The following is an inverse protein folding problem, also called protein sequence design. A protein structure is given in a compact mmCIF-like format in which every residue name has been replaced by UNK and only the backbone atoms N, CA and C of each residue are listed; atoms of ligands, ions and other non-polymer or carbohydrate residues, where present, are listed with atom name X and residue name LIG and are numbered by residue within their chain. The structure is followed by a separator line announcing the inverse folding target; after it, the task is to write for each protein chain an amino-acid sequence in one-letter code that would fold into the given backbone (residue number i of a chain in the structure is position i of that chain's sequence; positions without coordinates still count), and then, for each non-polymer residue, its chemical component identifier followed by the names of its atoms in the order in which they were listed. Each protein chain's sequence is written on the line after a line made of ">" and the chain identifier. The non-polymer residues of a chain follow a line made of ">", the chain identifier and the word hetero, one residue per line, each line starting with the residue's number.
data_IF_211168693672
#
_entry.id   IF_211168693672
#
_cell.length_a   1.000
_cell.length_b   1.000
_cell.length_c   1.000
_cell.angle_alpha   90.00
_cell.angle_beta   90.00
_cell.angle_gamma   90.00
#
_symmetry.space_group_name_H-M   'P 1'
#
loop_
_entity.id
_entity.type
_entity.pdbx_description
1 polymer ?
#
# COMPACT_ATOMS: atom_id res chain seq x y z
N UNK A 1 -12.30 10.93 35.33
CA UNK A 1 -13.16 11.69 34.73
C UNK A 1 -13.24 11.71 33.06
N UNK A 2 -13.53 9.47 32.61
CA UNK A 2 -14.98 9.71 32.48
C UNK A 2 -15.48 10.34 31.15
N UNK A 3 -15.33 9.94 29.82
CA UNK A 3 -16.46 10.48 28.77
C UNK A 3 -16.32 9.05 27.88
N UNK A 4 -17.31 8.10 27.99
CA UNK A 4 -18.27 7.78 27.28
C UNK A 4 -17.82 7.37 26.09
N UNK A 5 -17.87 6.17 25.58
CA UNK A 5 -19.26 5.46 25.25
C UNK A 5 -19.47 5.44 23.57
N UNK A 6 -18.47 4.95 22.72
CA UNK A 6 -19.36 4.68 21.57
C UNK A 6 -19.08 3.10 21.37
N UNK A 7 -20.19 2.66 21.63
CA UNK A 7 -20.28 0.95 21.18
C UNK A 7 -18.98 -0.09 20.85
N UNK A 8 -19.39 -0.79 21.47
CA UNK A 8 -18.55 -2.55 21.72
C UNK A 8 -19.77 -2.96 20.84
N UNK A 9 -19.48 -2.85 19.41
CA UNK A 9 -20.02 -3.66 18.30
C UNK A 9 -18.62 -5.00 19.17
N UNK A 10 -19.42 -6.19 19.10
CA UNK A 10 -19.22 -7.44 19.31
C UNK A 10 -17.92 -7.87 17.60
N UNK A 11 -16.66 -7.29 18.33
CA UNK A 11 -15.72 -7.81 16.98
C UNK A 11 -15.89 -8.92 16.23
N UNK A 12 -16.36 -9.00 15.38
CA UNK A 12 -16.90 -10.20 14.69
C UNK A 12 -15.48 -10.90 14.54
N UNK A 13 -15.59 -12.04 14.08
CA UNK A 13 -14.21 -12.64 14.45
C UNK A 13 -13.67 -12.21 12.64
N UNK A 14 -12.79 -12.08 12.27
CA UNK A 14 -12.82 -12.30 10.33
C UNK A 14 -13.03 -13.38 9.96
N UNK A 15 -12.60 -14.36 10.37
CA UNK A 15 -12.39 -16.32 10.21
C UNK A 15 -14.34 -15.96 9.85
N UNK A 16 -14.99 -15.70 10.77
CA UNK A 16 -16.71 -15.73 10.52
C UNK A 16 -17.26 -14.39 9.11
N UNK A 17 -16.88 -13.59 9.34
CA UNK A 17 -17.15 -12.95 8.33
C UNK A 17 -16.69 -13.27 6.51
N UNK A 18 -15.52 -14.01 6.84
CA UNK A 18 -15.00 -14.16 5.55
C UNK A 18 -16.08 -16.28 5.20
N UNK A 19 -16.67 -16.39 5.97
CA UNK A 19 -17.35 -17.60 6.08
C UNK A 19 -18.84 -17.32 5.45
N UNK A 20 -19.62 -16.03 5.62
CA UNK A 20 -20.65 -15.39 5.56
C UNK A 20 -20.24 -14.88 4.24
N UNK A 21 -19.08 -14.49 3.87
CA UNK A 21 -19.11 -13.95 2.43
C UNK A 21 -18.68 -15.11 1.56
N UNK A 22 -18.09 -16.47 2.01
CA UNK A 22 -17.99 -17.41 1.14
C UNK A 22 -19.80 -18.35 0.88
N UNK A 23 -20.62 -18.07 1.65
CA UNK A 23 -21.92 -17.77 1.78
C UNK A 23 -22.75 -16.89 0.86
N UNK A 24 -22.13 -16.01 0.80
CA UNK A 24 -22.66 -14.93 -0.62
C UNK A 24 -23.46 -13.46 0.03
N UNK A 25 -22.97 -13.62 1.46
CA UNK A 25 -23.36 -12.46 2.44
C UNK A 25 -22.29 -11.05 2.14
N UNK A 26 -23.11 -10.03 1.38
CA UNK A 26 -22.61 -9.14 0.65
C UNK A 26 -21.96 -8.09 1.86
N UNK A 27 -22.94 -7.89 2.89
CA UNK A 27 -22.85 -6.83 4.13
C UNK A 27 -21.30 -7.57 4.94
N UNK A 28 -21.15 -8.88 4.99
CA UNK A 28 -20.35 -9.42 5.45
C UNK A 28 -18.85 -8.95 5.04
N UNK A 29 -19.11 -8.64 3.38
CA UNK A 29 -18.27 -8.28 2.97
C UNK A 29 -18.07 -6.64 2.97
N UNK A 30 -18.62 -5.51 2.68
CA UNK A 30 -19.05 -4.49 2.65
C UNK A 30 -17.68 -4.22 4.78
N UNK A 31 -18.20 -4.83 5.55
CA UNK A 31 -17.17 -5.35 6.76
C UNK A 31 -15.95 -5.17 6.68
N UNK A 32 -15.67 -6.70 6.33
CA UNK A 32 -14.49 -6.46 5.11
C UNK A 32 -14.01 -5.47 4.71
N UNK A 33 -14.49 -5.19 3.75
CA UNK A 33 -13.64 -4.04 2.84
C UNK A 33 -13.54 -2.58 3.98
N UNK A 34 -14.34 -2.09 4.58
CA UNK A 34 -14.40 -1.17 5.67
C UNK A 34 -13.15 -1.38 6.44
N UNK A 35 -12.78 -2.56 6.69
CA UNK A 35 -11.61 -3.33 7.94
C UNK A 35 -10.02 -2.72 6.90
N UNK A 36 -9.93 -3.06 5.97
CA UNK A 36 -8.82 -3.13 4.79
C UNK A 36 -8.72 -2.10 4.31
N UNK A 37 -9.32 -0.93 3.56
CA UNK A 37 -9.79 -0.05 2.84
C UNK A 37 -8.33 0.86 2.47
N UNK A 38 -8.51 1.45 3.93
CA UNK A 38 -7.43 2.52 4.58
C UNK A 38 -6.08 2.23 3.99
N UNK A 39 -5.76 0.73 5.03
CA UNK A 39 -4.47 0.19 4.59
C UNK A 39 -4.28 -0.58 2.83
N UNK A 40 -5.01 -1.12 2.24
CA UNK A 40 -5.09 -1.57 1.02
C UNK A 40 -4.99 -0.20 0.02
N UNK A 41 -5.51 1.09 0.33
CA UNK A 41 -4.93 2.20 -0.62
C UNK A 41 -3.75 2.51 -0.28
N UNK A 42 -3.72 2.86 0.81
CA UNK A 42 -2.14 3.48 1.08
C UNK A 42 -1.31 2.72 0.64
N UNK A 43 -1.20 0.97 0.75
CA UNK A 43 0.00 0.35 0.02
C UNK A 43 -0.32 0.61 -1.24
N UNK A 44 -1.15 0.55 -1.87
CA UNK A 44 -1.30 0.50 -3.57
C UNK A 44 -1.08 2.41 -3.83
N UNK A 45 -1.22 3.18 -3.48
CA UNK A 45 -0.25 4.52 -3.14
C UNK A 45 1.20 4.82 -3.24
N UNK A 46 1.28 4.09 -2.10
CA UNK A 46 2.66 4.21 -2.00
C UNK A 46 3.56 3.00 -3.01
N UNK A 47 2.54 2.01 -4.14
CA UNK A 47 2.85 1.28 -5.38
C UNK A 47 3.06 2.77 -6.25
N UNK A 48 2.25 3.26 -6.48
CA UNK A 48 1.86 4.04 -7.95
C UNK A 48 2.02 5.67 -7.98
N UNK A 49 1.60 6.22 -6.35
CA UNK A 49 2.16 7.76 -6.13
C UNK A 49 1.08 8.77 -6.82
N UNK A 50 -0.24 8.10 -7.83
CA UNK A 50 -1.51 8.43 -8.47
C UNK A 50 -2.82 8.25 -7.23
N UNK A 51 -3.64 9.03 -6.66
CA UNK A 51 -4.63 9.00 -5.79
C UNK A 51 -5.94 8.01 -6.94
N UNK A 52 -5.92 9.01 -7.45
CA UNK A 52 -6.91 8.08 -8.82
C UNK A 52 -6.50 6.55 -9.41
N UNK A 53 -5.36 6.37 -9.53
CA UNK A 53 -5.03 4.98 -10.08
C UNK A 53 -5.13 4.05 -8.80
N UNK A 54 -5.22 4.82 -7.81
CA UNK A 54 -5.13 3.86 -6.12
C UNK A 54 -6.25 3.50 -5.87
N UNK A 55 -7.22 4.52 -6.05
CA UNK A 55 -8.64 4.23 -5.80
C UNK A 55 -9.01 3.37 -7.05
N UNK A 56 -9.16 3.14 -8.33
CA UNK A 56 -9.60 2.24 -9.33
C UNK A 56 -8.56 0.96 -9.21
N UNK A 57 -7.54 0.85 -8.65
CA UNK A 57 -6.95 -0.23 -8.19
C UNK A 57 -7.31 -0.93 -6.95
N UNK A 58 -7.54 -0.28 -5.86
CA UNK A 58 -8.13 -0.74 -4.83
C UNK A 58 -9.89 -1.60 -4.77
N UNK A 59 -10.30 -0.63 -5.98
CA UNK A 59 -11.80 -1.28 -6.20
C UNK A 59 -11.82 -2.26 -6.74
N UNK A 60 -10.62 -2.37 -7.92
CA UNK A 60 -9.96 -3.44 -8.93
C UNK A 60 -10.01 -5.08 -8.03
N UNK A 61 -8.89 -4.77 -6.72
CA UNK A 61 -8.57 -5.48 -6.03
C UNK A 61 -9.56 -6.03 -5.18
N UNK A 62 -10.75 -5.17 -4.73
CA UNK A 62 -11.22 -5.48 -3.85
C UNK A 62 -12.62 -6.48 -4.78
N UNK A 63 -12.80 -5.66 -5.98
CA UNK A 63 -13.96 -7.01 -6.84
C UNK A 63 -13.48 -8.34 -7.22
N UNK A 64 -12.22 -8.21 -7.35
CA UNK A 64 -11.17 -9.37 -7.56
C UNK A 64 -11.37 -10.47 -6.31
N UNK A 65 -11.04 -9.78 -4.78
CA UNK A 65 -11.03 -10.66 -3.77
C UNK A 65 -12.64 -11.09 -3.59
N UNK A 66 -13.60 -10.16 -3.93
CA UNK A 66 -15.10 -10.96 -3.65
C UNK A 66 -15.29 -11.93 -4.76
N UNK A 67 -15.01 -11.92 -5.71
CA UNK A 67 -14.67 -13.26 -6.94
C UNK A 67 -14.16 -14.53 -6.45
N UNK A 68 -13.41 -14.27 -5.65
CA UNK A 68 -12.32 -15.05 -5.41
C UNK A 68 -12.53 -15.72 -4.14
N UNK A 69 -13.73 -14.39 -3.39
CA UNK A 69 -13.22 -15.45 -1.73
C UNK A 69 -13.93 -16.97 -1.30
N UNK A 70 -14.68 -17.30 -2.19
CA UNK A 70 -15.02 -18.79 -2.33
C UNK A 70 -14.07 -20.02 -2.47
N UNK A 71 -13.13 -19.70 -2.91
CA UNK A 71 -11.55 -19.65 -2.94
C UNK A 71 -10.52 -19.98 -2.09
N UNK A 72 -11.12 -18.96 -1.27
CA UNK A 72 -10.40 -18.89 0.48
C UNK A 72 -10.24 -19.89 1.06
N UNK A 73 -9.53 -20.77 1.28
CA UNK A 73 -9.21 -22.04 1.89
C UNK A 73 -8.47 -21.62 3.81
N UNK A 74 -8.42 -20.54 3.59
CA UNK A 74 -7.89 -20.28 5.36
C UNK A 74 -6.39 -20.85 5.68
N UNK A 75 -5.06 -20.97 4.60
CA UNK A 75 -4.07 -21.81 4.30
C UNK A 75 -2.84 -20.67 5.36
N UNK A 76 -3.64 -19.22 4.93
CA UNK A 76 -2.93 -18.12 5.05
C UNK A 76 -3.75 -17.33 6.11
N UNK A 77 -3.37 -16.22 6.46
CA UNK A 77 -4.31 -14.83 7.07
C UNK A 77 -4.98 -14.34 6.28
N UNK A 78 -6.45 -13.99 6.50
CA UNK A 78 -7.26 -13.25 5.11
C UNK A 78 -6.15 -12.05 4.75
N UNK A 79 -6.01 -11.33 5.75
CA UNK A 79 -4.62 -9.92 5.70
C UNK A 79 -3.77 -10.64 4.23
N UNK A 80 -3.18 -11.53 4.66
CA UNK A 80 -1.37 -12.09 3.71
C UNK A 80 -2.57 -12.37 2.74
N UNK A 81 -3.74 -13.03 2.32
CA UNK A 81 -4.29 -13.50 1.08
C UNK A 81 -4.92 -12.08 0.62
N UNK A 82 -5.31 -10.81 0.57
CA UNK A 82 -5.67 -9.96 0.56
C UNK A 82 -4.99 -9.12 -0.64
N UNK A 83 -3.14 -9.00 0.50
CA UNK A 83 -2.63 -8.35 -0.22
C UNK A 83 -1.96 -9.38 -1.30
N UNK A 84 -1.82 -10.76 -1.17
CA UNK A 84 -1.43 -11.19 -2.83
C UNK A 84 -2.30 -10.89 -3.75
N UNK A 85 -3.83 -10.39 -3.83
CA UNK A 85 -4.58 -9.81 -4.39
C UNK A 85 -4.25 -8.44 -5.02
N UNK A 86 -4.47 -7.66 -4.19
CA UNK A 86 -3.86 -6.43 -4.24
C UNK A 86 -2.59 -6.41 -5.04
N UNK A 87 -1.36 -6.93 -4.26
CA UNK A 87 -0.01 -6.60 -5.14
C UNK A 87 -0.31 -7.54 -6.78
N UNK A 88 -0.93 -8.42 -6.74
CA UNK A 88 -0.77 -8.82 -8.63
C UNK A 88 -1.31 -7.73 -9.30
N UNK A 89 -2.30 -7.34 -8.66
CA UNK A 89 -3.08 -6.02 -9.64
C UNK A 89 -2.11 -5.13 -10.01
N UNK A 90 -1.36 -4.47 -8.42
CA UNK A 90 -0.70 -3.30 -8.79
C UNK A 90 0.63 -3.21 -9.75
N UNK A 91 1.03 -4.71 -9.22
CA UNK A 91 2.55 -5.04 -10.39
C UNK A 91 2.16 -5.01 -11.40
N UNK A 92 0.78 -5.79 -11.84
CA UNK A 92 0.32 -6.29 -13.52
C UNK A 92 0.38 -4.66 -13.84
N UNK A 93 -0.60 -3.93 -13.00
CA UNK A 93 -0.49 -2.45 -13.52
C UNK A 93 0.67 -1.50 -13.98
N UNK A 94 1.69 -1.49 -13.23
CA UNK A 94 2.84 -1.05 -12.87
C UNK A 94 4.14 -1.67 -14.50
N UNK A 95 3.67 -2.91 -14.54
CA UNK A 95 4.40 -3.56 -15.33
C UNK A 95 3.92 -2.85 -17.04
N UNK A 96 2.57 -3.11 -16.74
CA UNK A 96 1.93 -2.78 -18.30
C UNK A 96 1.96 -0.72 -18.45
N UNK A 97 2.07 -0.28 -17.58
CA UNK A 97 2.11 1.22 -17.55
C UNK A 97 3.55 1.36 -17.99
N UNK A 98 4.68 0.88 -17.71
CA UNK A 98 6.17 0.92 -17.94
C UNK A 98 6.05 0.08 -19.49
N UNK A 99 5.44 -0.66 -19.54
CA UNK A 99 5.66 -1.18 -21.11
C UNK A 99 5.12 0.06 -22.50
N UNK A 100 3.85 0.49 -21.91
CA UNK A 100 2.99 1.67 -22.64
C UNK A 100 4.31 2.83 -22.68
N UNK A 101 4.84 3.39 -21.42
CA UNK A 101 5.97 4.52 -21.44
C UNK A 101 6.77 4.41 -22.31
N UNK A 102 7.44 2.85 -22.45
CA UNK A 102 9.00 2.93 -23.35
C UNK A 102 9.01 2.81 -24.26
N UNK A 103 7.59 3.02 -25.26
CA UNK A 103 7.26 3.23 -26.56
C UNK A 103 7.34 5.20 -27.09
N UNK A 104 7.39 5.87 -25.84
CA UNK A 104 7.11 7.24 -25.78
C UNK A 104 8.18 7.10 -24.80
N UNK A 105 9.30 8.03 -25.75
CA UNK A 105 10.59 8.18 -25.08
C UNK A 105 10.89 9.05 -23.89
N UNK A 106 11.35 8.90 -23.22
CA UNK A 106 11.73 9.48 -21.56
C UNK A 106 11.37 11.01 -22.16
N UNK A 107 9.94 11.70 -22.06
CA UNK A 107 10.34 13.08 -21.47
C UNK A 107 9.22 13.04 -20.68
N UNK A 108 8.60 12.88 -19.36
CA UNK A 108 7.64 13.71 -19.01
C UNK A 108 8.70 13.98 -17.10
N UNK A 109 9.53 14.69 -17.50
CA UNK A 109 9.45 16.08 -16.02
C UNK A 109 8.38 16.21 -15.72
N UNK A 110 8.31 15.60 -14.06
CA UNK A 110 6.83 15.80 -13.50
C UNK A 110 7.12 17.07 -13.04
N UNK A 111 6.45 17.84 -13.91
CA UNK A 111 5.59 18.96 -13.56
C UNK A 111 4.55 19.17 -12.38
N UNK A 112 4.88 18.82 -11.50
CA UNK A 112 3.83 18.98 -9.87
C UNK A 112 3.33 20.37 -10.11
N UNK A 113 2.04 20.66 -10.64
CA UNK A 113 1.34 21.26 -10.52
C UNK A 113 1.38 21.93 -8.89
N UNK A 114 1.90 22.82 -8.47
CA UNK A 114 1.14 23.09 -6.95
C UNK A 114 -0.12 23.04 -6.75
N UNK A 115 -0.27 22.03 -6.00
CA UNK A 115 -1.70 21.77 -5.85
C UNK A 115 -2.17 22.99 -4.60
N UNK A 116 -3.02 23.75 -4.74
CA UNK A 116 -3.44 25.27 -3.53
C UNK A 116 -3.62 24.01 -2.54
N UNK A 117 -2.40 24.63 -0.97
CA UNK A 117 -3.43 24.16 0.15
C UNK A 117 -4.95 25.01 0.34
N UNK A 118 -6.05 24.55 -0.17
CA UNK A 118 -7.21 25.24 0.44
C UNK A 118 -8.49 23.95 0.53
N UNK A 119 -8.03 22.94 1.01
CA UNK A 119 -9.35 22.23 1.56
C UNK A 119 -8.88 22.17 3.41
N UNK A 120 -9.51 22.81 3.99
CA UNK A 120 -9.51 22.73 5.84
C UNK A 120 -10.80 21.85 5.49
N UNK A 121 -10.47 20.84 6.25
CA UNK A 121 -11.39 20.50 7.66
C UNK A 121 -10.97 18.92 8.14
N UNK A 122 -9.42 19.23 8.62
CA UNK A 122 -9.50 18.43 10.06
C UNK A 122 -8.61 19.19 11.39
N UNK A 123 -9.19 18.97 12.37
CA UNK A 123 -8.31 20.08 13.07
C UNK A 123 -7.04 19.32 13.78
N UNK A 124 -5.55 19.60 13.53
CA UNK A 124 -4.65 19.36 14.00
C UNK A 124 -3.96 20.24 14.86
N UNK A 125 -3.65 19.77 15.81
CA UNK A 125 -2.89 20.79 16.98
C UNK A 125 -1.33 21.85 16.01
N UNK A 126 -1.17 22.83 16.42
CA UNK A 126 -0.33 23.65 15.67
C UNK A 126 1.45 23.19 16.19
N UNK A 127 1.28 22.32 14.73
CA UNK A 127 3.19 22.21 14.68
C UNK A 127 3.91 23.58 13.88
N UNK A 128 4.89 24.27 14.55
CA UNK A 128 5.84 25.06 13.70
C UNK A 128 5.70 24.76 12.26
N UNK A 129 5.25 26.08 11.50
CA UNK A 129 5.31 26.03 9.90
C UNK A 129 6.96 25.35 8.91
N UNK A 130 7.95 26.20 10.04
CA UNK A 130 9.40 25.65 9.70
C UNK A 130 9.56 23.87 9.52
N UNK A 131 9.08 23.11 10.99
CA UNK A 131 9.38 22.08 11.14
C UNK A 131 8.20 21.27 9.98
N UNK A 132 7.06 21.50 9.69
CA UNK A 132 6.35 21.07 8.86
C UNK A 132 6.95 21.05 7.29
N UNK A 133 7.86 21.87 7.22
CA UNK A 133 8.51 22.27 5.46
C UNK A 133 9.91 20.88 4.89
N UNK A 134 10.43 21.16 6.58
CA UNK A 134 11.35 19.97 6.27
C UNK A 134 11.21 18.76 6.37
N UNK A 135 10.08 18.49 7.03
CA UNK A 135 9.43 17.32 7.07
C UNK A 135 8.85 17.19 5.69
N UNK A 136 8.25 17.79 5.39
CA UNK A 136 7.65 17.51 3.71
C UNK A 136 8.88 17.40 2.65
N UNK A 137 9.74 17.97 2.62
CA UNK A 137 11.06 17.45 1.28
C UNK A 137 11.45 16.28 1.96
N UNK A 138 11.61 15.95 2.94
CA UNK A 138 12.73 14.90 3.35
C UNK A 138 11.32 14.00 3.25
N UNK A 139 10.17 13.63 3.18
CA UNK A 139 8.98 12.40 2.39
C UNK A 139 9.34 12.50 1.25
N UNK A 140 9.07 13.99 0.68
CA UNK A 140 9.07 13.89 -1.18
C UNK A 140 10.57 13.10 -1.33
N UNK A 141 11.46 13.67 -0.79
CA UNK A 141 12.54 12.60 -1.74
C UNK A 141 12.95 11.29 -1.22
N UNK A 142 12.28 10.71 0.04
CA UNK A 142 11.89 9.10 0.48
C UNK A 142 11.20 8.32 -0.88
N UNK A 143 9.79 9.11 -1.14
CA UNK A 143 8.91 9.19 -1.95
C UNK A 143 9.58 9.08 -3.54
N UNK A 144 10.10 9.68 -4.00
CA UNK A 144 11.01 9.84 -5.19
C UNK A 144 12.25 8.44 -5.36
N UNK A 145 12.22 8.33 -3.96
CA UNK A 145 13.53 7.12 -4.06
C UNK A 145 13.16 5.86 -4.14
N UNK A 146 12.02 5.69 -3.47
CA UNK A 146 10.83 4.40 -3.68
C UNK A 146 10.55 4.56 -5.28
N UNK A 147 10.13 5.61 -5.37
CA UNK A 147 9.55 5.52 -6.71
C UNK A 147 10.73 4.84 -8.27
N UNK A 148 11.95 5.33 -7.81
CA UNK A 148 12.97 4.85 -8.31
C UNK A 148 13.33 2.93 -8.27
N UNK A 149 12.43 2.37 -7.46
CA UNK A 149 12.93 0.59 -7.37
C UNK A 149 11.87 0.40 -8.37
N UNK A 150 12.05 -0.78 -8.65
CA UNK A 150 11.59 -1.73 -9.47
C UNK A 150 10.14 -2.37 -8.93
N UNK A 151 8.89 -2.48 -9.64
CA UNK A 151 7.73 -2.99 -8.57
C UNK A 151 7.53 -4.44 -7.52
N UNK A 152 9.00 -4.91 -8.01
CA UNK A 152 9.02 -5.95 -7.33
C UNK A 152 9.69 -5.58 -5.86
N UNK A 153 10.73 -4.64 -5.62
CA UNK A 153 11.63 -4.33 -4.80
C UNK A 153 11.08 -3.51 -3.96
N UNK A 154 10.06 -2.30 -4.59
CA UNK A 154 8.85 -1.43 -4.22
C UNK A 154 8.06 -1.97 -3.12
N UNK A 155 7.16 -3.58 -4.18
CA UNK A 155 6.74 -4.56 -2.97
C UNK A 155 6.86 -5.11 -1.33
N UNK A 156 8.31 -5.72 -1.66
CA UNK A 156 8.73 -6.22 -0.77
C UNK A 156 9.28 -5.21 0.68
N UNK A 157 9.32 -4.32 -0.17
CA UNK A 157 10.15 -3.04 0.82
C UNK A 157 8.89 -2.33 1.84
N UNK A 158 7.87 -2.27 1.25
CA UNK A 158 6.17 -1.80 1.63
C UNK A 158 5.94 -2.70 2.26
N UNK A 159 5.80 -3.82 2.15
CA UNK A 159 4.98 -4.81 2.88
C UNK A 159 6.44 -5.35 4.04
N UNK A 160 7.04 -5.40 4.02
CA UNK A 160 8.19 -5.33 5.16
C UNK A 160 7.98 -4.22 6.29
N UNK A 161 8.22 -3.12 6.15
CA UNK A 161 8.61 -2.09 6.83
C UNK A 161 7.05 -1.28 7.14
N UNK A 162 6.67 -0.82 6.37
CA UNK A 162 5.05 -0.84 6.64
C UNK A 162 4.48 -1.36 7.20
N UNK A 163 4.14 -3.05 6.59
CA UNK A 163 2.71 -3.47 7.12
C UNK A 163 3.72 -4.71 8.38
N UNK A 164 4.97 -4.25 8.20
CA UNK A 164 5.83 -5.50 9.31
C UNK A 164 5.45 -6.85 8.98
N UNK A 165 5.30 -7.49 7.86
CA UNK A 165 5.04 -8.79 7.23
C UNK A 165 5.96 -9.32 7.49
N UNK A 166 6.12 -10.84 7.65
CA UNK A 166 6.96 -11.65 7.74
C UNK A 166 6.90 -12.47 6.58
N UNK A 167 8.77 -12.63 6.52
CA UNK A 167 9.19 -12.91 4.91
C UNK A 167 8.62 -14.07 4.86
N UNK A 168 7.93 -15.02 5.21
CA UNK A 168 7.18 -16.09 5.34
C UNK A 168 5.79 -16.05 4.14
N UNK A 169 5.26 -14.48 4.55
CA UNK A 169 3.87 -13.99 4.84
C UNK A 169 4.03 -12.79 3.37
N UNK A 170 5.37 -12.27 3.11
CA UNK A 170 5.83 -12.07 2.02
C UNK A 170 5.75 -12.65 0.76
N UNK A 171 6.59 -13.73 0.96
CA UNK A 171 6.86 -14.66 -0.23
C UNK A 171 5.49 -15.57 -0.93
N UNK A 172 4.61 -16.00 0.33
CA UNK A 172 3.49 -16.41 -0.12
C UNK A 172 2.34 -14.98 -0.57
N UNK A 173 2.06 -13.59 -0.13
CA UNK A 173 2.20 -12.85 -0.89
C UNK A 173 1.96 -12.61 -2.03
N UNK A 174 3.17 -12.65 -2.61
CA UNK A 174 4.05 -12.69 -3.95
C UNK A 174 4.09 -14.06 -4.62
N UNK A 175 3.98 -14.86 -4.08
CA UNK A 175 3.86 -16.32 -5.01
C UNK A 175 5.19 -16.40 -5.55
N UNK A 176 6.41 -16.50 -4.47
CA UNK A 176 8.05 -16.54 -5.11
C UNK A 176 8.73 -17.15 -3.66
N UNK A 177 9.67 -17.49 -3.91
CA UNK A 177 10.83 -18.08 -2.79
C UNK A 177 10.91 -16.92 -1.26
N UNK A 178 10.83 -17.44 -0.27
CA UNK A 178 11.60 -16.36 0.71
C UNK A 178 13.07 -16.04 0.77
N UNK A 179 14.07 -16.84 -0.15
CA UNK A 179 15.18 -16.10 -0.75
C UNK A 179 15.32 -14.94 -1.96
N UNK A 180 13.93 -15.10 -2.94
CA UNK A 180 13.77 -14.40 -3.46
C UNK A 180 13.03 -12.79 -2.50
N UNK A 181 12.58 -12.88 -1.77
CA UNK A 181 12.08 -11.71 -0.65
C UNK A 181 13.02 -11.11 -0.08
N UNK A 182 14.24 -12.16 0.51
CA UNK A 182 15.11 -11.63 1.48
C UNK A 182 16.49 -10.88 -0.17
N UNK A 183 16.14 -11.31 -1.15
CA UNK A 183 17.17 -10.36 -2.01
C UNK A 183 16.55 -9.11 -2.60
N UNK A 184 15.93 -9.22 -3.24
CA UNK A 184 14.75 -8.16 -3.04
C UNK A 184 14.83 -6.92 -1.87
N UNK A 185 14.76 -7.22 -0.64
CA UNK A 185 15.52 -6.66 0.40
C UNK A 185 15.93 -6.08 0.27
N UNK A 186 17.22 -6.96 0.07
CA UNK A 186 18.85 -6.10 0.27
C UNK A 186 19.07 -5.37 -1.00
N UNK A 187 18.83 -5.48 -2.79
CA UNK A 187 18.95 -4.74 -3.25
C UNK A 187 18.02 -3.27 -3.14
N UNK A 188 16.67 -3.52 -2.76
CA UNK A 188 15.77 -2.26 -2.69
C UNK A 188 16.81 -1.23 -1.66
N UNK A 189 17.26 -1.75 -0.17
CA UNK A 189 17.60 -1.08 0.94
C UNK A 189 19.04 -0.59 0.06
N UNK A 190 19.60 -1.62 -0.24
CA UNK A 190 21.13 -0.95 -0.78
C UNK A 190 20.65 0.07 -1.69
N UNK A 191 19.91 0.15 -2.72
CA UNK A 191 19.26 1.35 -3.59
C UNK A 191 18.76 2.66 -3.08
N UNK A 192 18.17 2.48 -1.69
CA UNK A 192 17.16 3.46 -1.17
C UNK A 192 18.26 4.27 -0.70
N UNK A 193 19.41 3.07 0.41
CA UNK A 193 20.37 3.63 0.63
C UNK A 193 21.55 5.15 -0.02
N UNK A 194 21.81 4.44 -1.20
CA UNK A 194 22.47 5.47 -2.27
C UNK A 194 21.11 6.57 -2.49
N UNK A 195 20.39 6.37 -3.09
CA UNK A 195 19.31 7.30 -3.40
C UNK A 195 19.23 8.61 -2.27
N UNK A 196 19.19 7.97 -0.78
CA UNK A 196 19.17 9.00 0.41
C UNK A 196 20.21 9.63 0.97
N UNK A 197 21.25 9.02 0.30
CA UNK A 197 22.78 9.00 0.99
C UNK A 197 22.80 10.52 1.36
N UNK A 198 22.69 11.80 0.89
CA UNK A 198 22.39 13.33 1.25
C UNK A 198 21.57 13.34 1.92
N UNK A 199 20.63 12.87 2.07
CA UNK A 199 19.38 12.96 3.51
C UNK A 199 19.46 12.51 4.58
N UNK A 200 20.30 11.31 5.09
CA UNK A 200 20.84 11.12 6.28
C UNK A 200 22.33 11.90 6.52
N UNK A 201 23.58 12.22 5.34
CA UNK A 201 24.35 12.58 5.99
C UNK A 201 24.73 14.22 6.36
N UNK A 202 23.37 14.52 5.94
CA UNK A 202 22.92 15.70 6.86
C UNK A 202 22.10 16.47 7.43
N UNK A 203 21.57 15.13 8.60
CA UNK A 203 20.89 15.23 9.46
C UNK A 203 21.64 15.42 10.70
#
# INVERSE_FOLDING_TARGET
>A
MQTEATLAQADVSELDLVRRCQAGDTEAFDELVTRYRTRVFGMIYNMVHSEQDAWDLAQDSFLKAWKSIKRFRGRSSFYTWIYRIVMNVTIDWLRKKHVKGAGAEFDDAIQLRQVDPASKTVPKAEALPYETMERGEIRTRIDQAIAQLSPEQRAVILMKEIEGMQYHEIAEALGCSIGTVMSRLFYARKKLQNLLKDVYENI
#
